data_IF_380179660421
#
_entry.id   IF_380179660421
#
_cell.length_a   1.000
_cell.length_b   1.000
_cell.length_c   1.000
_cell.angle_alpha   90.00
_cell.angle_beta   90.00
_cell.angle_gamma   90.00
#
_symmetry.space_group_name_H-M   'P 1'
#
loop_
_entity.id
_entity.type
_entity.pdbx_description
1 polymer ?
#
# COMPACT_ATOMS: atom_id res chain seq x y z
N UNK A 1 7.10 -4.67 14.78
CA UNK A 1 5.29 -4.82 14.14
C UNK A 1 5.02 -3.17 12.78
N UNK A 2 4.42 -3.76 11.94
CA UNK A 2 4.07 -3.10 10.87
C UNK A 2 3.74 -1.30 11.75
N UNK A 3 3.24 -1.16 12.87
CA UNK A 3 2.59 -0.34 13.74
C UNK A 3 3.96 0.83 13.99
N UNK A 4 4.56 -0.25 14.58
CA UNK A 4 6.30 0.52 14.75
C UNK A 4 6.75 1.55 13.23
N UNK A 5 6.74 0.58 12.35
CA UNK A 5 7.50 0.97 10.92
C UNK A 5 6.84 2.14 10.48
N UNK A 6 5.27 2.42 10.87
CA UNK A 6 4.62 3.69 10.03
C UNK A 6 4.85 4.67 10.93
N UNK A 7 4.94 4.55 12.64
CA UNK A 7 5.51 5.75 13.17
C UNK A 7 6.41 6.44 13.26
N UNK A 8 7.77 4.81 12.94
CA UNK A 8 8.69 5.36 12.40
C UNK A 8 9.11 6.44 11.28
N UNK A 9 8.11 6.32 10.34
CA UNK A 9 7.68 7.11 9.07
C UNK A 9 7.04 8.36 9.16
N UNK A 10 6.54 8.39 10.69
CA UNK A 10 6.16 9.83 10.64
C UNK A 10 4.44 9.97 10.39
N UNK A 11 4.20 8.55 10.20
CA UNK A 11 2.56 7.97 9.38
C UNK A 11 2.15 8.14 10.80
N UNK A 12 0.85 8.58 11.03
CA UNK A 12 -0.31 9.03 12.39
C UNK A 12 -1.02 7.56 12.22
N UNK A 13 -1.29 7.14 13.44
CA UNK A 13 -1.96 6.08 12.99
C UNK A 13 -3.39 6.46 14.11
N UNK A 14 -4.60 6.11 14.15
CA UNK A 14 -5.59 6.38 14.59
C UNK A 14 -6.07 4.87 14.57
N UNK A 15 -6.96 4.56 16.10
CA UNK A 15 -7.30 3.68 16.59
C UNK A 15 -8.83 3.40 15.82
N UNK A 16 -9.29 1.92 15.02
CA UNK A 16 -10.20 2.01 14.56
C UNK A 16 -11.02 3.14 13.33
N UNK A 17 -12.19 2.97 12.92
CA UNK A 17 -12.87 3.39 11.40
C UNK A 17 -13.71 4.55 12.26
N UNK A 18 -13.46 5.68 12.91
CA UNK A 18 -14.21 6.58 13.12
C UNK A 18 -14.44 7.92 12.09
N UNK A 19 -15.58 8.67 12.04
CA UNK A 19 -15.32 9.21 10.63
C UNK A 19 -14.56 11.01 11.10
N UNK A 20 -14.20 10.86 12.46
CA UNK A 20 -13.52 11.97 12.61
C UNK A 20 -12.02 12.04 12.32
N UNK A 21 -11.69 10.87 12.11
CA UNK A 21 -9.82 10.24 11.58
C UNK A 21 -10.28 11.23 9.42
N UNK A 22 -11.48 11.28 9.27
CA UNK A 22 -11.33 12.02 8.14
C UNK A 22 -11.88 13.67 8.27
N UNK A 23 -11.34 14.04 9.18
CA UNK A 23 -11.02 15.51 9.66
C UNK A 23 -10.11 16.13 10.08
N UNK A 24 -9.03 16.86 9.54
CA UNK A 24 -9.67 17.43 8.19
C UNK A 24 -10.25 17.16 6.91
N UNK A 25 -10.65 17.17 6.16
CA UNK A 25 -10.98 16.55 4.73
C UNK A 25 -9.59 16.43 3.55
N UNK A 26 -9.22 14.72 3.45
CA UNK A 26 -7.91 14.50 3.38
C UNK A 26 -8.14 14.76 1.46
N UNK A 27 -7.24 14.78 0.79
CA UNK A 27 -7.50 14.90 -0.33
C UNK A 27 -7.79 13.85 -1.21
N UNK A 28 -7.18 12.76 -0.85
CA UNK A 28 -7.64 11.38 -1.27
C UNK A 28 -7.47 10.79 -0.33
N UNK A 29 -8.88 9.00 -0.06
CA UNK A 29 -8.61 8.00 0.62
C UNK A 29 -8.48 6.56 0.17
N UNK A 30 -7.18 6.16 1.06
CA UNK A 30 -7.20 4.70 0.27
C UNK A 30 -8.11 3.97 1.14
N UNK A 31 -8.61 2.95 0.47
CA UNK A 31 -9.63 1.95 0.97
C UNK A 31 -8.53 0.78 1.03
N UNK A 32 -8.14 -0.04 1.98
CA UNK A 32 -7.92 -1.31 2.00
C UNK A 32 -9.12 -2.45 1.89
N UNK A 33 -8.48 -3.47 1.45
CA UNK A 33 -9.71 -4.48 0.96
C UNK A 33 -10.06 -5.21 2.26
N UNK A 34 -10.17 -4.98 3.41
CA UNK A 34 -10.95 -5.23 4.85
C UNK A 34 -11.96 -4.10 4.98
N UNK A 35 -12.61 -3.19 4.42
CA UNK A 35 -13.15 -2.02 4.51
C UNK A 35 -14.76 -2.81 3.59
N UNK A 36 -15.65 -2.37 4.29
CA UNK A 36 -17.33 -2.52 3.48
C UNK A 36 -18.58 -1.68 3.93
N UNK A 37 -19.09 -1.68 3.35
CA UNK A 37 -20.28 -0.69 3.64
C UNK A 37 -20.51 -0.81 5.40
N UNK A 38 -21.59 -0.26 5.80
CA UNK A 38 -21.83 -0.63 6.87
C UNK A 38 -20.67 0.20 7.93
N UNK A 39 -19.62 0.33 7.57
CA UNK A 39 -18.28 0.53 8.43
C UNK A 39 -18.59 2.36 8.49
N UNK A 40 -18.65 3.26 9.60
CA UNK A 40 -18.78 4.27 9.66
C UNK A 40 -17.94 5.47 9.16
N UNK A 41 -16.58 5.31 9.47
CA UNK A 41 -16.01 5.90 8.45
C UNK A 41 -16.03 5.51 6.57
N UNK A 42 -16.32 4.75 6.27
CA UNK A 42 -16.61 4.48 4.99
C UNK A 42 -18.17 4.66 4.58
N UNK A 43 -19.11 4.85 5.15
CA UNK A 43 -20.47 5.63 5.20
C UNK A 43 -20.65 7.26 4.88
N UNK A 44 -19.27 7.89 6.26
CA UNK A 44 -19.04 8.98 6.21
C UNK A 44 -18.07 9.52 4.73
N UNK A 45 -17.03 8.91 4.50
CA UNK A 45 -16.44 9.16 3.36
C UNK A 45 -17.64 9.49 1.89
N UNK A 46 -18.55 8.30 1.95
CA UNK A 46 -19.31 8.27 0.71
C UNK A 46 -20.74 9.32 0.64
N UNK A 47 -20.77 9.66 2.00
CA UNK A 47 -22.24 10.66 2.40
C UNK A 47 -21.12 12.61 1.83
N UNK A 48 -20.07 12.21 2.38
CA UNK A 48 -19.18 13.62 2.03
C UNK A 48 -19.18 13.60 0.81
N UNK A 49 -18.55 11.99 0.07
CA UNK A 49 -18.04 12.57 -1.36
C UNK A 49 -17.01 13.19 -1.62
N UNK A 50 -15.90 12.28 -0.76
CA UNK A 50 -14.59 12.41 -0.61
C UNK A 50 -14.22 11.57 -1.63
N UNK A 51 -13.10 12.02 -2.35
CA UNK A 51 -12.43 11.35 -3.37
C UNK A 51 -11.61 10.26 -3.06
N UNK A 52 -11.66 8.54 -3.29
CA UNK A 52 -10.97 8.06 -2.62
C UNK A 52 -11.18 6.45 -4.07
N UNK A 53 -9.79 5.92 -3.36
CA UNK A 53 -9.84 4.71 -4.58
C UNK A 53 -9.00 3.15 -3.86
N UNK A 54 -8.64 2.65 -4.51
CA UNK A 54 -8.15 1.20 -4.25
C UNK A 54 -6.56 1.47 -4.00
N UNK A 55 -6.24 0.34 -2.84
CA UNK A 55 -4.61 0.55 -2.77
C UNK A 55 -4.32 0.26 -3.89
N UNK A 56 -4.26 -1.28 -4.91
CA UNK A 56 -3.71 -1.05 -6.07
C UNK A 56 -4.16 -0.12 -7.26
N UNK A 57 -5.07 0.34 -7.66
CA UNK A 57 -5.08 1.55 -8.47
C UNK A 57 -4.47 2.67 -8.34
N UNK A 58 -4.08 3.56 -6.62
CA UNK A 58 -3.57 4.26 -6.61
C UNK A 58 -2.20 4.12 -6.59
N UNK A 59 -1.79 3.01 -6.23
CA UNK A 59 0.06 2.32 -6.54
C UNK A 59 0.00 2.34 -8.06
N UNK A 60 -1.08 1.77 -8.60
CA UNK A 60 -0.40 2.30 -9.95
C UNK A 60 -0.55 3.27 -11.02
N UNK A 61 -1.13 4.32 -10.48
CA UNK A 61 -1.49 5.77 -11.02
C UNK A 61 -0.84 6.64 -10.21
N UNK A 62 0.34 6.26 -8.78
CA UNK A 62 1.01 7.16 -8.37
C UNK A 62 2.67 6.67 -8.36
N UNK A 63 2.77 5.90 -8.51
CA UNK A 63 4.27 4.63 -8.02
C UNK A 63 4.79 4.20 -9.59
N UNK A 64 3.73 2.96 -10.13
CA UNK A 64 3.84 2.15 -11.48
C UNK A 64 4.66 2.59 -12.48
N UNK A 65 3.33 3.89 -12.74
CA UNK A 65 3.06 4.35 -14.35
C UNK A 65 4.67 4.23 -14.95
N UNK A 66 5.22 4.92 -14.36
CA UNK A 66 6.51 5.45 -15.01
C UNK A 66 7.42 4.71 -14.52
N UNK A 67 7.42 3.30 -14.13
CA UNK A 67 8.29 2.53 -14.18
C UNK A 67 8.39 1.21 -14.87
N UNK A 68 9.27 0.95 -15.11
CA UNK A 68 9.23 -0.84 -15.60
C UNK A 68 9.04 -2.30 -14.65
N UNK A 69 7.73 -2.28 -14.92
CA UNK A 69 7.30 -2.96 -13.84
C UNK A 69 7.47 -4.68 -14.12
N UNK A 70 7.73 -5.35 -12.99
CA UNK A 70 7.86 -6.38 -13.24
C UNK A 70 6.91 -7.74 -12.23
N UNK A 71 6.11 -8.09 -12.35
CA UNK A 71 5.27 -8.30 -11.71
C UNK A 71 5.29 -10.14 -11.80
N UNK A 72 5.74 -10.82 -10.64
CA UNK A 72 4.99 -12.27 -10.09
C UNK A 72 3.88 -12.60 -9.38
N UNK A 73 3.19 -13.33 -9.98
CA UNK A 73 2.07 -13.69 -10.10
C UNK A 73 2.04 -15.50 -9.86
N UNK A 74 0.86 -15.94 -9.08
CA UNK A 74 1.63 -17.44 -9.13
C UNK A 74 0.35 -17.81 -7.99
N UNK A 75 -0.21 -18.95 -7.85
CA UNK A 75 -0.47 -19.69 -6.25
C UNK A 75 0.49 -19.93 -5.56
N UNK A 76 1.52 -20.37 -5.78
CA UNK A 76 2.73 -20.49 -5.16
C UNK A 76 4.27 -19.95 -5.29
N UNK A 77 4.84 -19.43 -4.69
CA UNK A 77 6.51 -19.29 -4.78
C UNK A 77 6.70 -17.35 -5.43
N UNK A 78 5.80 -16.96 -5.01
CA UNK A 78 5.55 -15.47 -5.38
C UNK A 78 6.57 -14.81 -4.56
N UNK A 79 6.47 -14.79 -3.27
CA UNK A 79 7.32 -14.07 -2.49
C UNK A 79 9.09 -14.78 -2.72
N UNK A 80 8.98 -15.92 -3.02
CA UNK A 80 10.64 -15.97 -3.44
C UNK A 80 11.06 -15.98 -4.39
N UNK A 81 10.12 -15.85 -5.25
CA UNK A 81 10.71 -15.53 -6.79
C UNK A 81 10.97 -14.43 -7.04
N UNK A 82 9.74 -13.28 -6.22
CA UNK A 82 9.65 -11.89 -6.08
C UNK A 82 11.31 -11.58 -5.44
N UNK A 83 11.42 -11.54 -4.48
CA UNK A 83 12.60 -11.72 -3.85
C UNK A 83 14.11 -11.59 -4.66
N UNK A 84 14.05 -13.27 -5.42
CA UNK A 84 14.78 -13.23 -6.17
C UNK A 84 15.63 -12.45 -7.13
N UNK A 85 14.46 -11.97 -7.91
CA UNK A 85 13.97 -10.63 -9.01
C UNK A 85 14.72 -9.66 -8.31
N UNK A 86 14.26 -9.08 -7.15
CA UNK A 86 14.82 -8.30 -6.59
C UNK A 86 16.17 -7.88 -6.49
N UNK A 87 16.64 -8.92 -6.04
CA UNK A 87 17.89 -9.60 -5.18
C UNK A 87 19.35 -9.48 -6.59
N UNK A 88 18.76 -10.24 -7.49
CA UNK A 88 19.59 -10.33 -8.91
C UNK A 88 19.78 -8.76 -9.82
N UNK A 89 18.18 -8.09 -9.58
CA UNK A 89 18.53 -6.31 -9.90
C UNK A 89 19.76 -5.72 -8.69
N UNK A 90 19.63 -5.75 -8.14
CA UNK A 90 20.34 -5.29 -7.14
C UNK A 90 21.73 -5.52 -7.25
N UNK A 91 21.64 -6.93 -7.22
CA UNK A 91 23.46 -7.22 -7.29
C UNK A 91 24.29 -7.07 -8.98
N UNK A 92 22.96 -6.55 -9.82
CA UNK A 92 23.60 -5.73 -11.35
C UNK A 92 23.75 -4.70 -11.31
N UNK A 93 23.59 -3.71 -9.78
CA UNK A 93 23.71 -2.42 -10.49
C UNK A 93 22.76 -1.55 -10.80
N UNK A 94 21.34 -2.23 -10.43
CA UNK A 94 20.08 -1.66 -11.24
C UNK A 94 19.56 -0.71 -10.20
N UNK A 95 19.84 -0.84 -8.54
CA UNK A 95 19.18 -0.22 -7.70
C UNK A 95 17.58 -0.42 -7.65
N UNK A 96 16.82 -1.61 -7.20
CA UNK A 96 15.45 -1.38 -8.06
C UNK A 96 14.35 -1.10 -7.02
N UNK A 97 13.65 -0.75 -6.62
CA UNK A 97 12.20 -0.31 -5.96
C UNK A 97 11.51 -1.54 -6.14
N UNK A 98 11.13 -2.30 -4.82
CA UNK A 98 9.92 -3.07 -4.70
C UNK A 98 8.76 -3.50 -3.36
N UNK A 99 7.76 -3.92 -4.14
CA UNK A 99 6.82 -4.26 -2.87
C UNK A 99 6.61 -5.67 -2.98
N UNK A 100 6.90 -6.25 -2.16
CA UNK A 100 7.24 -7.65 -1.26
C UNK A 100 6.20 -8.20 -0.26
N UNK A 101 5.68 -8.90 -0.72
CA UNK A 101 5.19 -9.72 1.28
C UNK A 101 5.76 -10.06 2.12
N UNK A 102 7.13 -9.50 1.81
CA UNK A 102 7.67 -9.78 3.59
C UNK A 102 9.09 -8.84 3.37
N UNK A 103 9.87 -9.01 3.79
CA UNK A 103 11.26 -8.37 4.32
C UNK A 103 11.76 -9.39 3.32
N UNK A 104 13.02 -8.98 2.61
CA UNK A 104 13.61 -10.07 2.13
C UNK A 104 15.16 -9.93 3.10
N UNK A 105 15.86 -10.59 3.47
CA UNK A 105 17.06 -10.55 4.69
C UNK A 105 18.39 -9.67 4.07
N UNK A 106 18.30 -9.53 3.11
CA UNK A 106 19.41 -9.14 2.16
C UNK A 106 19.20 -7.74 1.89
N UNK A 107 18.23 -6.88 2.57
CA UNK A 107 18.22 -5.53 2.32
C UNK A 107 17.94 -5.09 3.58
#
# INVERSE_FOLDING_TARGET
PMSTQLEAAGIELMSGYAPEHLMPAPDCVVIGNALSRGNPAVEYLLNAGLAYTSGPQWLAEHVLHNKWVLAVSGTHGKTTTSSMLAWLLDYAGMSPGFLIGGVPGNF
#
